data_IF_787636541882
#
_entry.id   IF_787636541882
#
_cell.length_a   1.000
_cell.length_b   1.000
_cell.length_c   1.000
_cell.angle_alpha   90.00
_cell.angle_beta   90.00
_cell.angle_gamma   90.00
#
_symmetry.space_group_name_H-M   'P 1'
#
loop_
_entity.id
_entity.type
_entity.pdbx_description
1 polymer ?
#
# COMPACT_ATOMS: atom_id res chain seq x y z
N UNK A 1 -43.54 46.96 0.40
CA UNK A 1 -43.57 45.87 -1.26
C UNK A 1 -41.98 45.91 -0.90
N UNK A 2 -40.85 44.90 -0.90
CA UNK A 2 -41.27 43.64 -0.39
C UNK A 2 -40.14 43.13 0.86
N UNK A 3 -40.42 42.21 1.09
CA UNK A 3 -39.59 41.19 2.09
C UNK A 3 -38.91 40.22 1.65
N UNK A 4 -37.34 40.67 1.29
CA UNK A 4 -36.78 39.41 0.54
C UNK A 4 -35.38 38.66 1.72
N UNK A 5 -35.69 37.69 2.33
CA UNK A 5 -34.66 37.33 3.37
C UNK A 5 -33.37 36.49 2.56
N UNK A 6 -32.03 37.23 2.15
CA UNK A 6 -31.08 36.37 1.18
C UNK A 6 -30.32 35.19 2.50
N UNK A 7 -30.65 34.08 2.59
CA UNK A 7 -30.26 32.35 2.68
C UNK A 7 -30.43 32.01 1.98
N UNK A 8 -29.12 31.25 2.21
CA UNK A 8 -28.27 30.82 0.97
C UNK A 8 -27.67 30.78 -0.67
N UNK A 9 -26.55 30.14 -0.90
CA UNK A 9 -25.97 29.08 -0.48
C UNK A 9 -24.92 29.16 -1.42
N UNK A 10 -23.95 29.14 -0.50
CA UNK A 10 -22.15 28.70 -1.39
C UNK A 10 -21.78 27.77 -0.81
N UNK A 11 -21.97 26.30 -1.92
CA UNK A 11 -22.08 25.69 -1.70
C UNK A 11 -20.21 25.04 -2.08
N UNK A 12 -19.50 25.06 -1.16
CA UNK A 12 -18.08 24.76 -1.39
C UNK A 12 -18.18 23.47 -1.93
N UNK A 13 -18.02 23.18 -2.88
CA UNK A 13 -17.17 21.48 -3.48
C UNK A 13 -15.89 21.33 -3.34
N UNK A 14 -15.89 21.18 -2.10
CA UNK A 14 -14.24 20.23 -1.53
C UNK A 14 -14.41 19.10 -2.74
N UNK A 15 -13.94 19.53 -3.75
CA UNK A 15 -13.47 17.86 -5.10
C UNK A 15 -12.16 17.53 -3.98
N UNK A 16 -12.62 16.58 -3.08
CA UNK A 16 -11.64 15.75 -2.58
C UNK A 16 -11.27 14.70 -3.48
N UNK A 17 -10.31 15.13 -4.57
CA UNK A 17 -9.04 14.49 -5.16
C UNK A 17 -8.97 13.48 -4.49
N UNK A 18 -9.35 12.28 -4.26
CA UNK A 18 -9.66 10.62 -3.79
C UNK A 18 -8.96 10.40 -5.04
N UNK A 19 -7.54 10.19 -4.67
CA UNK A 19 -6.65 9.14 -5.53
C UNK A 19 -6.72 7.89 -4.41
N UNK A 20 -7.63 6.95 -5.52
CA UNK A 20 -8.15 5.87 -5.07
C UNK A 20 -6.46 5.12 -5.16
N UNK A 21 -5.98 5.22 -3.62
CA UNK A 21 -5.15 4.30 -3.64
C UNK A 21 -5.51 2.19 -3.95
N UNK A 22 -5.26 2.27 -5.02
CA UNK A 22 -4.92 0.34 -5.05
C UNK A 22 -4.48 0.37 -3.85
N UNK A 23 -5.16 -0.53 -3.02
CA UNK A 23 -4.94 -1.39 -1.61
C UNK A 23 -3.98 -2.02 -1.52
N UNK A 24 -2.37 -1.60 -1.90
CA UNK A 24 -1.15 -2.68 -1.99
C UNK A 24 -0.89 -2.56 -0.51
N UNK A 25 -1.43 -3.89 -0.36
CA UNK A 25 -1.71 -4.33 1.25
C UNK A 25 0.24 -4.48 1.37
N UNK A 26 0.64 -3.69 3.12
CA UNK A 26 2.21 -3.87 3.24
C UNK A 26 2.06 -4.81 4.26
N UNK A 27 2.39 -6.00 4.40
CA UNK A 27 2.66 -7.00 5.58
C UNK A 27 4.39 -6.72 6.37
N UNK A 28 4.04 -6.46 7.35
CA UNK A 28 5.27 -6.45 8.50
C UNK A 28 5.85 -7.79 8.57
N UNK A 29 6.88 -8.46 8.12
CA UNK A 29 7.32 -9.51 8.60
C UNK A 29 9.15 -9.57 8.68
N UNK A 30 9.14 -8.97 9.94
CA UNK A 30 10.70 -9.21 10.40
C UNK A 30 11.28 -10.61 11.02
N UNK A 31 12.35 -10.64 9.84
CA UNK A 31 13.40 -12.31 9.76
C UNK A 31 12.89 -13.07 9.56
N UNK A 32 11.49 -12.73 8.07
CA UNK A 32 10.82 -14.06 8.37
C UNK A 32 11.71 -15.22 7.05
N UNK A 33 11.72 -15.86 6.75
CA UNK A 33 12.23 -16.77 5.80
C UNK A 33 10.66 -16.93 4.52
N UNK A 34 11.75 -17.51 3.66
CA UNK A 34 11.02 -17.67 2.30
C UNK A 34 9.36 -18.10 2.74
N UNK A 35 9.12 -19.48 3.05
CA UNK A 35 8.21 -20.29 3.20
C UNK A 35 7.05 -18.98 4.72
N UNK A 36 7.47 -18.39 5.28
CA UNK A 36 6.92 -17.53 6.24
C UNK A 36 6.42 -16.57 4.98
N UNK A 37 7.05 -15.94 4.24
CA UNK A 37 6.29 -14.61 3.27
C UNK A 37 5.34 -15.06 2.71
N UNK A 38 5.57 -16.32 2.02
CA UNK A 38 4.22 -17.08 1.21
C UNK A 38 3.35 -17.29 1.99
N UNK A 39 3.13 -18.09 2.85
CA UNK A 39 2.31 -17.93 3.86
C UNK A 39 1.66 -16.77 4.59
N UNK A 40 1.86 -15.57 4.75
CA UNK A 40 1.63 -13.79 5.04
C UNK A 40 1.00 -13.52 4.05
N UNK A 41 1.27 -13.97 2.72
CA UNK A 41 0.45 -13.84 1.68
C UNK A 41 -0.56 -14.41 1.52
N UNK A 42 -0.61 -15.83 1.84
CA UNK A 42 -1.60 -16.70 1.45
C UNK A 42 -3.16 -16.39 1.54
N UNK A 43 -3.34 -15.76 2.70
CA UNK A 43 -4.96 -15.04 3.07
C UNK A 43 -5.17 -13.97 2.08
N UNK A 44 -4.83 -13.69 1.00
CA UNK A 44 -5.03 -13.00 0.66
C UNK A 44 -6.25 -13.27 -1.21
N UNK A 45 -6.96 -13.29 -1.84
CA UNK A 45 -7.78 -13.50 -2.99
C UNK A 45 -7.00 -13.66 -3.87
N UNK A 46 -6.73 -11.97 -4.46
CA UNK A 46 -5.73 -11.58 -5.31
C UNK A 46 -5.09 -10.09 -5.26
N UNK A 47 -4.50 -9.79 -6.08
CA UNK A 47 -3.80 -8.30 -6.05
C UNK A 47 -2.17 -8.42 -5.90
N UNK A 48 -1.95 -6.85 -5.40
CA UNK A 48 -0.44 -7.29 -5.37
C UNK A 48 0.22 -6.87 -3.29
N UNK A 49 0.76 -7.55 -2.88
CA UNK A 49 0.88 -7.51 -1.73
C UNK A 49 2.55 -7.61 -1.26
N UNK A 50 3.12 -6.58 -0.54
CA UNK A 50 4.29 -6.31 -0.19
C UNK A 50 4.77 -6.82 1.04
N UNK A 51 5.89 -7.41 1.25
CA UNK A 51 6.52 -8.12 2.38
C UNK A 51 7.80 -7.07 3.06
N UNK A 52 7.32 -6.68 3.73
CA UNK A 52 8.66 -5.86 4.88
C UNK A 52 9.42 -6.45 5.67
N UNK A 53 10.23 -6.33 5.83
CA UNK A 53 11.28 -6.63 6.94
C UNK A 53 12.40 -5.95 7.26
N UNK A 54 11.88 -5.49 8.47
CA UNK A 54 13.03 -4.03 8.38
C UNK A 54 13.93 -4.85 9.54
N UNK A 55 14.19 -5.58 9.44
CA UNK A 55 15.51 -6.67 10.45
C UNK A 55 16.79 -6.63 9.04
N UNK A 56 16.31 -6.80 8.15
CA UNK A 56 17.46 -6.93 7.33
C UNK A 56 17.21 -5.92 6.01
N UNK A 57 15.62 -5.21 6.25
CA UNK A 57 16.16 -3.91 5.45
C UNK A 57 15.76 -4.37 3.63
N UNK A 58 14.59 -5.66 3.75
CA UNK A 58 14.70 -5.99 2.43
C UNK A 58 12.61 -6.03 2.62
N UNK A 59 12.50 -5.48 0.91
CA UNK A 59 11.03 -5.73 0.69
C UNK A 59 10.99 -7.00 -0.32
N UNK A 60 9.65 -7.34 -0.39
CA UNK A 60 9.25 -8.03 -1.36
C UNK A 60 8.46 -8.17 -2.31
N UNK A 61 8.09 -8.01 -3.20
CA UNK A 61 6.58 -8.18 -3.61
C UNK A 61 6.33 -9.68 -4.56
N UNK A 62 4.86 -9.88 -3.92
CA UNK A 62 4.10 -10.96 -4.12
C UNK A 62 2.63 -10.41 -5.21
N UNK A 63 2.44 -11.15 -6.55
CA UNK A 63 1.53 -10.96 -7.06
C UNK A 63 0.70 -12.22 -6.84
N UNK A 64 -0.58 -11.94 -6.32
CA UNK A 64 -1.58 -12.80 -5.94
C UNK A 64 -3.02 -13.14 -7.49
N UNK A 65 -2.78 -13.87 -8.01
CA UNK A 65 -3.42 -14.00 -9.49
C UNK A 65 -4.89 -14.55 -9.52
N UNK A 66 -6.15 -14.44 -9.61
CA UNK A 66 -7.16 -14.82 -9.59
C UNK A 66 -7.24 -16.61 -9.49
N UNK A 67 -6.19 -17.11 -9.77
CA UNK A 67 -6.36 -18.46 -9.06
C UNK A 67 -5.62 -19.32 -7.87
N UNK A 68 -5.70 -18.17 -7.08
CA UNK A 68 -4.44 -17.91 -6.02
C UNK A 68 -3.60 -18.32 -5.86
N UNK A 69 -2.61 -18.16 -7.51
CA UNK A 69 -1.00 -18.49 -7.19
C UNK A 69 -0.75 -17.37 -7.14
N UNK A 70 0.77 -17.87 -5.95
CA UNK A 70 1.53 -16.73 -5.46
C UNK A 70 2.37 -16.25 -6.59
N UNK A 71 2.80 -15.34 -6.95
CA UNK A 71 4.16 -15.21 -7.59
C UNK A 71 5.04 -14.10 -7.35
N UNK A 72 6.53 -14.33 -6.73
CA UNK A 72 7.32 -13.19 -6.42
C UNK A 72 7.70 -12.56 -7.63
N UNK A 73 7.45 -11.00 -7.95
CA UNK A 73 7.63 -10.19 -8.54
C UNK A 73 8.42 -9.15 -8.41
N UNK A 74 9.47 -8.55 -9.28
CA UNK A 74 10.19 -7.25 -9.31
C UNK A 74 9.78 -6.53 -8.68
N UNK A 75 10.85 -5.80 -7.87
CA UNK A 75 9.95 -4.24 -7.16
C UNK A 75 10.70 -3.53 -8.13
N UNK A 76 9.95 -2.46 -8.61
CA UNK A 76 10.21 -1.03 -9.00
C UNK A 76 10.86 -0.44 -7.63
N UNK A 77 11.85 0.59 -8.44
CA UNK A 77 12.43 2.18 -7.38
C UNK A 77 11.06 2.95 -7.11
N UNK A 78 10.03 3.02 -7.43
CA UNK A 78 8.59 3.54 -6.88
C UNK A 78 8.04 3.12 -6.33
N UNK A 79 8.03 1.88 -6.05
CA UNK A 79 7.20 0.79 -5.12
C UNK A 79 8.14 1.07 -4.06
N UNK A 80 9.35 0.20 -4.29
CA UNK A 80 10.33 0.61 -2.86
C UNK A 80 10.45 2.40 -1.90
N UNK A 81 10.38 3.17 -3.09
CA UNK A 81 9.97 4.87 -2.27
C UNK A 81 8.69 4.85 -1.35
N UNK A 82 7.53 4.07 -2.22
CA UNK A 82 6.18 4.29 -1.57
C UNK A 82 5.99 3.52 -0.37
N UNK A 83 6.52 2.62 -0.35
CA UNK A 83 6.27 1.71 0.72
C UNK A 83 7.44 2.11 1.84
N UNK A 84 8.31 2.99 1.65
CA UNK A 84 8.90 3.85 2.41
C UNK A 84 8.79 4.50 3.31
N UNK A 85 7.88 5.70 2.53
CA UNK A 85 7.10 6.94 2.69
C UNK A 85 6.27 6.46 3.53
N UNK A 86 5.66 4.90 3.44
CA UNK A 86 4.38 4.94 4.11
C UNK A 86 4.74 4.40 5.66
N UNK A 87 6.21 3.96 5.89
CA UNK A 87 6.81 3.64 7.05
C UNK A 87 7.97 4.63 7.57
N UNK A 88 7.90 5.95 7.11
CA UNK A 88 9.08 6.90 7.56
C UNK A 88 9.17 7.14 8.82
N UNK A 89 8.29 6.96 9.11
CA UNK A 89 8.18 6.87 10.62
C UNK A 89 9.49 6.41 11.45
N UNK A 90 9.45 5.25 10.74
CA UNK A 90 10.44 3.98 11.49
C UNK A 90 12.38 4.29 11.19
N UNK A 91 12.44 5.28 10.61
CA UNK A 91 14.01 5.80 10.25
C UNK A 91 14.69 4.86 9.80
N UNK A 92 13.87 3.63 9.04
CA UNK A 92 14.71 2.71 8.68
C UNK A 92 13.90 2.53 7.07
N UNK A 93 15.07 2.23 5.94
CA UNK A 93 14.95 2.50 4.73
C UNK A 93 15.30 0.75 4.27
N UNK A 94 13.78 0.64 3.34
CA UNK A 94 14.35 -1.05 2.84
C UNK A 94 14.30 -0.51 1.37
N UNK A 95 15.31 -1.69 1.12
CA UNK A 95 15.48 -1.93 -0.19
C UNK A 95 15.01 -3.36 -1.05
N UNK A 96 15.23 -3.38 -2.21
CA UNK A 96 14.46 -4.65 -2.91
C UNK A 96 15.08 -5.63 -2.23
N UNK A 97 14.38 -6.90 -1.57
CA UNK A 97 15.01 -8.41 -2.57
C UNK A 97 15.85 -8.64 -3.70
N UNK A 98 17.22 -9.38 -3.49
CA UNK A 98 17.91 -9.86 -4.54
C UNK A 98 16.79 -11.56 -4.87
#
# INVERSE_FOLDING_TARGET
MNKLPLKALVTVMCVFSGSVLAENSVIECNDCTAMQKVNAVAGYDNGVVFVADFVNYKLNKFVISDDKKINQAQLTASEVQQVNQQFDYRKTTLIAAK
#
